data_IF_021122644887
#
_entry.id   IF_021122644887
#
_cell.length_a   1.000
_cell.length_b   1.000
_cell.length_c   1.000
_cell.angle_alpha   90.00
_cell.angle_beta   90.00
_cell.angle_gamma   90.00
#
_symmetry.space_group_name_H-M   'P 1'
#
loop_
_entity.id
_entity.type
_entity.pdbx_description
1 polymer ?
#
# COMPACT_ATOMS: atom_id res chain seq x y z
N UNK A 1 40.12 -15.48 62.76
CA UNK A 1 40.06 -14.10 62.35
C UNK A 1 39.62 -14.07 60.99
N UNK A 2 38.79 -13.75 60.80
CA UNK A 2 37.91 -13.16 59.28
C UNK A 2 37.53 -12.10 59.16
N UNK A 3 38.40 -10.90 58.71
CA UNK A 3 37.91 -9.92 58.45
C UNK A 3 36.83 -9.83 57.36
N UNK A 4 35.89 -9.53 57.78
CA UNK A 4 34.75 -9.32 56.62
C UNK A 4 34.54 -8.04 56.16
N UNK A 5 35.74 -7.56 55.21
CA UNK A 5 35.33 -5.96 54.51
C UNK A 5 33.99 -5.74 53.95
N UNK A 6 33.34 -5.17 54.80
CA UNK A 6 32.21 -4.59 53.83
C UNK A 6 33.21 -3.24 53.21
N UNK A 7 33.54 -3.19 52.06
CA UNK A 7 33.39 -1.81 51.14
C UNK A 7 32.14 -1.55 50.83
N UNK A 8 31.16 -0.74 52.24
CA UNK A 8 30.61 0.23 51.80
C UNK A 8 30.95 1.09 50.86
N UNK A 9 30.31 1.30 49.76
CA UNK A 9 31.32 2.81 49.18
C UNK A 9 30.21 3.65 49.66
N UNK A 10 30.47 4.54 50.24
CA UNK A 10 30.53 5.62 50.62
C UNK A 10 30.83 6.94 49.73
N UNK A 11 29.43 7.10 48.82
CA UNK A 11 30.14 8.46 47.91
C UNK A 11 29.76 9.95 48.50
N UNK A 12 30.37 10.65 47.83
CA UNK A 12 30.67 12.15 48.73
C UNK A 12 29.47 12.47 48.03
N UNK A 13 28.76 13.35 48.93
CA UNK A 13 27.69 14.18 48.56
C UNK A 13 27.71 14.92 46.92
N UNK A 14 28.71 15.23 46.42
CA UNK A 14 29.10 15.56 45.68
C UNK A 14 29.17 14.59 44.18
N UNK A 15 29.41 13.39 44.16
CA UNK A 15 29.33 11.98 43.67
C UNK A 15 27.63 11.68 43.56
N UNK A 16 26.87 11.89 44.79
CA UNK A 16 25.61 11.61 44.54
C UNK A 16 24.74 12.55 43.63
N UNK A 17 25.05 14.04 43.81
CA UNK A 17 24.92 15.09 43.31
C UNK A 17 24.60 15.16 41.78
N UNK A 18 25.85 15.16 41.30
CA UNK A 18 26.37 14.56 39.97
C UNK A 18 25.71 13.73 39.00
N UNK A 19 25.98 11.89 39.64
CA UNK A 19 24.83 10.93 39.67
C UNK A 19 23.55 11.38 39.03
N UNK A 20 22.94 11.55 40.24
CA UNK A 20 21.20 12.41 40.37
C UNK A 20 21.14 13.45 39.20
N UNK A 21 22.03 14.41 39.03
CA UNK A 21 22.23 15.41 37.54
C UNK A 21 21.85 14.42 35.81
N UNK A 22 22.96 13.32 36.43
CA UNK A 22 23.32 12.77 35.04
C UNK A 22 22.16 11.81 34.69
N UNK A 23 21.09 10.97 35.50
CA UNK A 23 19.69 10.38 35.62
C UNK A 23 18.71 11.25 35.02
N UNK A 24 18.84 12.45 35.65
CA UNK A 24 18.00 13.51 35.10
C UNK A 24 17.83 13.58 33.71
N UNK A 25 19.34 13.88 33.32
CA UNK A 25 19.50 14.81 32.09
C UNK A 25 19.05 13.35 30.99
N UNK A 26 19.57 12.06 31.29
CA UNK A 26 19.11 10.71 31.04
C UNK A 26 17.46 10.78 30.64
N UNK A 27 16.96 10.72 31.58
CA UNK A 27 15.36 10.70 31.66
C UNK A 27 14.89 11.71 30.64
N UNK A 28 15.53 13.11 30.68
CA UNK A 28 15.02 13.93 29.53
C UNK A 28 15.76 13.71 28.20
N UNK A 29 16.46 13.07 28.16
CA UNK A 29 16.87 12.64 26.43
C UNK A 29 15.75 11.43 26.08
N UNK A 30 15.43 10.36 27.22
CA UNK A 30 14.36 9.63 26.72
C UNK A 30 13.44 10.00 26.30
N UNK A 31 12.56 10.58 27.18
CA UNK A 31 11.45 11.52 27.21
C UNK A 31 11.23 12.00 25.72
N UNK A 32 12.44 13.02 25.47
CA UNK A 32 12.22 14.01 24.55
C UNK A 32 12.43 13.03 22.94
N UNK A 33 13.31 11.86 22.79
CA UNK A 33 12.97 10.93 22.05
C UNK A 33 11.53 9.84 21.94
N UNK A 34 11.17 10.34 22.73
CA UNK A 34 9.46 9.32 22.54
C UNK A 34 8.51 10.15 22.15
N UNK A 35 9.16 11.60 22.80
CA UNK A 35 7.52 12.64 22.31
C UNK A 35 7.87 13.20 21.44
N UNK A 36 9.47 13.31 20.56
CA UNK A 36 9.91 13.56 19.01
C UNK A 36 9.78 12.50 18.10
N UNK A 37 9.27 10.89 18.39
CA UNK A 37 8.97 9.96 18.29
C UNK A 37 8.14 10.39 16.47
N UNK A 38 8.06 10.27 15.14
CA UNK A 38 7.28 10.17 14.16
C UNK A 38 7.17 8.62 13.25
N UNK A 39 8.12 8.21 13.29
CA UNK A 39 8.40 7.10 12.33
C UNK A 39 8.89 5.47 13.29
N UNK A 40 8.33 4.62 12.41
CA UNK A 40 9.01 3.53 12.74
C UNK A 40 10.53 3.37 13.14
N UNK A 41 11.26 4.28 12.01
CA UNK A 41 12.46 4.05 12.20
C UNK A 41 13.54 4.80 13.60
N UNK A 42 12.76 6.07 14.10
CA UNK A 42 12.87 6.68 15.03
C UNK A 42 13.10 5.81 17.03
N UNK A 43 12.54 4.46 16.33
CA UNK A 43 12.14 3.55 17.43
C UNK A 43 13.37 3.25 17.95
N UNK A 44 14.09 2.73 16.79
CA UNK A 44 15.51 2.17 17.12
C UNK A 44 16.54 2.55 18.34
N UNK A 45 16.70 4.09 17.91
CA UNK A 45 17.35 4.84 18.63
C UNK A 45 16.61 5.39 19.88
N UNK A 46 15.02 5.55 20.18
CA UNK A 46 14.50 6.09 21.39
C UNK A 46 14.59 4.52 22.36
N UNK A 47 14.91 3.65 21.90
CA UNK A 47 14.62 2.51 22.58
C UNK A 47 16.27 1.66 23.24
N UNK A 48 17.28 2.17 22.32
CA UNK A 48 18.28 1.82 22.69
C UNK A 48 19.17 2.88 24.07
N UNK A 49 18.01 4.64 23.69
CA UNK A 49 18.05 5.37 24.87
C UNK A 49 17.57 4.91 26.06
N UNK A 50 16.56 4.26 26.44
CA UNK A 50 15.42 3.75 26.82
C UNK A 50 15.99 2.63 27.53
N UNK A 51 16.78 1.75 26.85
CA UNK A 51 17.65 0.48 27.26
C UNK A 51 18.68 0.95 28.46
N UNK A 52 19.92 2.22 28.16
CA UNK A 52 20.89 2.56 28.43
C UNK A 52 20.49 3.23 29.74
N UNK A 53 19.13 3.96 30.05
CA UNK A 53 18.84 4.44 31.00
C UNK A 53 18.28 3.48 32.03
N UNK A 54 17.67 2.65 31.31
CA UNK A 54 17.45 1.24 32.09
C UNK A 54 18.43 0.16 33.02
N UNK A 55 19.21 0.70 32.58
CA UNK A 55 20.69 0.26 33.04
C UNK A 55 21.49 0.82 33.98
N UNK A 56 21.00 1.67 34.29
CA UNK A 56 21.50 2.53 35.23
C UNK A 56 21.20 1.77 36.67
N UNK A 57 22.13 1.79 37.42
CA UNK A 57 22.24 1.27 38.76
C UNK A 57 21.20 2.03 39.68
N UNK A 58 21.30 3.22 39.58
CA UNK A 58 20.17 4.61 40.39
C UNK A 58 18.78 4.81 40.06
N UNK A 59 18.27 3.65 39.01
CA UNK A 59 16.82 4.40 38.49
C UNK A 59 16.08 3.50 38.87
N UNK A 60 15.17 4.40 39.27
CA UNK A 60 13.70 3.79 39.95
C UNK A 60 12.96 3.52 38.81
N UNK A 61 12.27 1.78 39.30
CA UNK A 61 11.59 1.13 38.30
C UNK A 61 10.35 1.80 38.11
N UNK A 62 9.79 2.83 38.58
CA UNK A 62 8.59 3.52 38.25
C UNK A 62 8.92 4.42 37.51
N UNK A 63 10.01 5.07 37.19
CA UNK A 63 10.26 5.88 36.11
C UNK A 63 10.64 4.97 35.17
N UNK A 64 11.22 4.01 34.72
CA UNK A 64 11.35 3.11 33.75
C UNK A 64 9.93 2.60 33.42
N UNK A 65 9.08 2.10 33.98
CA UNK A 65 7.76 2.18 33.96
C UNK A 65 6.88 3.30 33.30
N UNK A 66 7.08 4.46 33.43
CA UNK A 66 6.51 5.86 33.06
C UNK A 66 6.89 5.73 31.61
N UNK A 67 8.45 5.59 31.50
CA UNK A 67 8.62 6.05 29.78
C UNK A 67 8.54 5.46 28.92
N UNK A 68 8.55 3.72 29.31
CA UNK A 68 7.57 2.54 28.80
C UNK A 68 6.30 2.63 28.41
N UNK A 69 5.30 2.86 29.50
CA UNK A 69 4.10 3.05 29.43
C UNK A 69 3.75 4.58 28.37
N UNK A 70 4.48 5.44 27.97
CA UNK A 70 4.68 6.55 27.42
C UNK A 70 5.11 6.35 25.66
N UNK A 71 6.29 5.44 25.64
CA UNK A 71 6.41 4.84 24.62
C UNK A 71 5.39 4.16 23.92
N UNK A 72 4.40 3.58 24.80
CA UNK A 72 3.49 2.49 24.14
C UNK A 72 2.55 3.36 23.54
N UNK A 73 2.41 4.34 24.43
CA UNK A 73 0.92 5.00 23.87
C UNK A 73 1.81 5.67 22.61
N UNK A 74 3.17 6.01 22.30
CA UNK A 74 3.24 6.66 21.07
C UNK A 74 3.01 6.16 20.28
N UNK A 75 3.33 4.84 20.51
CA UNK A 75 3.41 3.92 19.28
C UNK A 75 2.18 3.55 18.36
N UNK A 76 1.26 3.36 19.87
CA UNK A 76 -0.10 3.09 19.44
C UNK A 76 -0.69 4.37 18.81
N UNK A 77 -0.37 5.90 18.73
CA UNK A 77 -0.60 7.20 18.29
C UNK A 77 -0.52 7.11 17.19
N UNK A 78 1.01 6.63 16.56
CA UNK A 78 1.28 6.43 15.20
C UNK A 78 0.81 5.11 14.73
N UNK A 79 0.31 4.23 15.21
CA UNK A 79 -0.48 3.28 14.26
C UNK A 79 -1.39 3.88 13.74
N UNK A 80 -2.33 4.67 15.10
CA UNK A 80 -3.87 4.83 14.06
C UNK A 80 -4.04 6.00 13.72
N UNK A 81 -2.76 6.96 13.45
CA UNK A 81 -2.54 8.42 12.33
C UNK A 81 -2.20 7.22 11.09
N UNK A 82 -1.03 6.53 11.02
CA UNK A 82 -0.73 5.47 9.97
C UNK A 82 -2.37 4.99 9.38
N UNK A 83 -3.05 4.42 10.03
CA UNK A 83 -4.14 3.52 9.52
C UNK A 83 -4.63 4.54 9.31
N UNK A 84 -5.18 5.79 9.48
CA UNK A 84 -6.03 6.81 8.83
C UNK A 84 -5.65 7.59 7.87
N UNK A 85 -4.15 7.18 7.78
CA UNK A 85 -3.73 8.18 6.63
C UNK A 85 -3.60 7.14 5.07
N UNK A 86 -3.50 5.81 5.47
CA UNK A 86 -4.15 4.92 4.57
C UNK A 86 -5.45 4.83 4.34
N UNK A 87 -6.48 5.12 4.62
CA UNK A 87 -7.84 5.04 4.60
C UNK A 87 -7.88 6.30 3.93
N UNK A 88 -7.15 7.32 3.91
CA UNK A 88 -7.10 8.90 3.29
C UNK A 88 -6.86 8.41 1.80
N UNK A 89 -5.95 8.01 1.48
CA UNK A 89 -4.84 7.51 0.50
C UNK A 89 -6.03 6.03 -0.70
N UNK A 90 -6.55 5.43 0.34
CA UNK A 90 -7.59 4.41 -0.29
C UNK A 90 -8.75 5.46 -0.92
N UNK A 91 -9.34 6.09 -0.39
CA UNK A 91 -10.30 7.01 -0.87
C UNK A 91 -10.18 7.54 -2.09
N UNK A 92 -8.84 8.36 -1.79
CA UNK A 92 -7.99 8.95 -2.83
C UNK A 92 -7.91 8.35 -4.13
N UNK A 93 -7.53 6.80 -3.99
CA UNK A 93 -7.24 6.18 -5.66
C UNK A 93 -8.75 5.74 -6.09
N UNK A 94 -9.86 5.18 -5.12
CA UNK A 94 -11.02 4.78 -5.32
C UNK A 94 -11.64 6.00 -6.10
N UNK A 95 -11.63 7.20 -5.29
CA UNK A 95 -12.26 8.56 -6.25
C UNK A 95 -11.64 8.62 -7.85
N UNK A 96 -10.30 8.47 -7.78
CA UNK A 96 -9.92 8.55 -9.12
C UNK A 96 -10.05 7.80 -9.85
N UNK A 97 -10.55 6.74 -9.79
CA UNK A 97 -10.46 5.56 -10.29
C UNK A 97 -12.23 5.24 -10.94
N UNK A 98 -13.15 5.98 -9.94
CA UNK A 98 -14.58 6.35 -10.15
C UNK A 98 -14.69 7.01 -11.12
N UNK A 99 -13.92 8.17 -11.66
CA UNK A 99 -14.02 8.73 -12.49
C UNK A 99 -13.84 8.13 -14.15
N UNK A 100 -15.65 8.27 -14.90
CA UNK A 100 -16.08 7.49 -15.67
C UNK A 100 -16.10 8.60 -16.90
N UNK A 101 -15.66 8.49 -18.12
CA UNK A 101 -15.77 9.30 -19.46
C UNK A 101 -17.05 8.91 -20.08
N UNK A 102 -18.35 9.66 -19.76
CA UNK A 102 -19.26 9.12 -20.32
C UNK A 102 -19.67 9.24 -21.96
N UNK A 103 -19.58 8.81 -22.43
CA UNK A 103 -20.45 8.73 -24.11
C UNK A 103 -21.71 8.97 -24.17
N UNK A 104 -22.28 10.20 -25.50
CA UNK A 104 -23.79 10.39 -25.14
C UNK A 104 -24.26 9.66 -25.56
N UNK A 105 -25.43 9.51 -25.41
CA UNK A 105 -26.59 8.18 -25.87
C UNK A 105 -26.91 8.00 -27.75
N UNK A 106 -26.45 9.23 -27.87
CA UNK A 106 -26.44 9.57 -29.45
C UNK A 106 -24.82 8.74 -30.51
N UNK A 107 -23.94 9.08 -29.28
CA UNK A 107 -22.53 8.58 -29.89
C UNK A 107 -22.70 6.70 -30.49
N UNK A 108 -22.93 6.47 -28.74
CA UNK A 108 -22.94 5.33 -28.72
C UNK A 108 -24.24 4.28 -29.35
N UNK A 109 -25.00 5.14 -30.00
CA UNK A 109 -26.46 4.05 -31.12
C UNK A 109 -25.59 4.53 -32.45
N UNK A 110 -25.22 5.56 -32.85
CA UNK A 110 -24.21 5.61 -34.05
C UNK A 110 -23.32 4.40 -33.97
N UNK A 111 -22.30 4.40 -33.03
CA UNK A 111 -21.32 3.04 -32.71
C UNK A 111 -21.98 1.96 -33.38
N UNK A 112 -23.22 1.54 -32.12
CA UNK A 112 -24.10 0.77 -32.24
C UNK A 112 -24.28 0.03 -33.71
N UNK A 113 -25.09 1.09 -34.30
CA UNK A 113 -25.64 1.00 -35.66
C UNK A 113 -24.55 0.19 -36.65
N UNK A 114 -23.23 1.10 -36.94
CA UNK A 114 -22.43 0.82 -37.81
C UNK A 114 -21.43 -0.52 -37.25
N UNK A 115 -20.84 -0.56 -36.17
CA UNK A 115 -21.09 -1.83 -35.55
C UNK A 115 -21.93 -3.25 -36.25
N UNK A 116 -22.66 -3.21 -36.24
CA UNK A 116 -23.62 -3.76 -36.55
C UNK A 116 -23.81 -4.41 -38.00
N UNK A 117 -23.39 -3.42 -38.73
CA UNK A 117 -23.31 -3.64 -40.25
C UNK A 117 -22.14 -3.96 -40.64
N UNK A 118 -21.00 -3.70 -39.76
CA UNK A 118 -19.86 -4.43 -39.76
C UNK A 118 -19.97 -6.40 -39.58
N UNK A 119 -20.60 -6.29 -38.33
CA UNK A 119 -21.11 -7.40 -37.76
C UNK A 119 -21.48 -8.10 -38.74
N UNK A 120 -22.06 -8.23 -39.42
CA UNK A 120 -22.93 -8.81 -40.37
C UNK A 120 -22.25 -8.83 -41.79
N UNK A 121 -21.53 -8.36 -42.10
CA UNK A 121 -20.57 -7.91 -43.31
C UNK A 121 -19.14 -9.48 -42.65
N UNK A 122 -18.91 -9.18 -41.35
CA UNK A 122 -17.90 -10.54 -40.69
C UNK A 122 -19.13 -12.09 -40.88
N UNK A 123 -19.98 -11.65 -40.36
CA UNK A 123 -20.80 -13.84 -40.65
C UNK A 123 -21.09 -13.84 -41.76
N UNK A 124 -21.73 -12.73 -42.85
CA UNK A 124 -21.28 -12.98 -44.19
C UNK A 124 -20.39 -13.81 -44.79
N UNK A 125 -19.27 -12.93 -44.61
CA UNK A 125 -18.13 -14.00 -44.84
C UNK A 125 -17.64 -15.09 -44.27
N UNK A 126 -17.86 -15.05 -43.01
CA UNK A 126 -17.44 -16.42 -42.12
C UNK A 126 -18.65 -17.88 -43.13
N UNK A 127 -19.82 -17.05 -43.57
CA UNK A 127 -21.30 -18.19 -44.44
C UNK A 127 -20.21 -18.74 -45.24
N UNK A 128 -20.05 -17.48 -46.31
CA UNK A 128 -19.73 -17.98 -47.33
C UNK A 128 -18.07 -19.01 -47.55
N UNK A 129 -17.41 -18.48 -47.15
CA UNK A 129 -16.19 -19.37 -46.60
C UNK A 129 -15.92 -20.85 -46.29
N UNK A 130 -16.93 -21.48 -45.40
CA UNK A 130 -16.91 -22.72 -44.85
C UNK A 130 -15.83 -22.81 -44.06
N UNK A 131 -15.59 -22.33 -43.14
CA UNK A 131 -14.11 -21.82 -42.47
C UNK A 131 -13.17 -23.05 -41.62
N UNK A 132 -13.00 -23.94 -42.29
CA UNK A 132 -12.61 -24.96 -41.87
C UNK A 132 -10.90 -24.94 -42.35
N UNK A 133 -10.27 -24.23 -42.61
CA UNK A 133 -8.64 -24.47 -43.01
C UNK A 133 -7.90 -22.93 -42.16
N UNK A 134 -6.70 -23.45 -42.33
CA UNK A 134 -5.91 -22.79 -41.46
C UNK A 134 -5.83 -21.26 -42.27
N UNK A 135 -5.61 -21.62 -43.57
CA UNK A 135 -5.71 -20.26 -44.72
C UNK A 135 -6.38 -19.08 -43.94
N UNK A 136 -8.24 -19.67 -43.90
CA UNK A 136 -8.90 -18.50 -43.22
C UNK A 136 -8.71 -18.05 -41.81
N UNK A 137 -8.15 -18.98 -40.98
CA UNK A 137 -8.06 -18.31 -40.06
C UNK A 137 -6.92 -17.56 -39.71
N UNK A 138 -6.24 -17.12 -40.66
CA UNK A 138 -4.96 -16.09 -40.11
C UNK A 138 -5.60 -15.05 -40.90
N UNK A 139 -6.41 -15.19 -42.30
CA UNK A 139 -7.43 -13.97 -42.85
C UNK A 139 -8.13 -13.50 -41.89
N UNK A 140 -8.76 -14.32 -40.95
CA UNK A 140 -9.15 -13.63 -39.63
C UNK A 140 -8.67 -12.88 -38.89
N UNK A 141 -7.44 -13.69 -38.56
CA UNK A 141 -6.89 -12.95 -37.43
C UNK A 141 -6.17 -11.66 -37.70
N UNK A 142 -6.07 -10.94 -39.30
CA UNK A 142 -5.47 -10.01 -39.64
C UNK A 142 -7.05 -8.79 -39.56
N UNK A 143 -8.26 -9.21 -38.88
CA UNK A 143 -9.25 -8.67 -38.79
C UNK A 143 -8.66 -7.91 -37.33
N UNK A 144 -8.24 -8.60 -36.52
CA UNK A 144 -8.24 -8.03 -35.00
C UNK A 144 -5.93 -7.88 -35.03
N UNK A 145 -5.61 -7.01 -35.81
CA UNK A 145 -4.45 -6.65 -36.10
C UNK A 145 -4.39 -5.16 -35.39
N UNK A 146 -5.29 -4.37 -36.24
CA UNK A 146 -5.31 -3.11 -35.78
C UNK A 146 -6.97 -2.57 -36.12
N UNK A 147 -7.63 -3.11 -35.51
CA UNK A 147 -9.24 -2.62 -35.89
C UNK A 147 -9.26 -1.15 -35.54
N UNK A 148 -10.43 -1.05 -36.37
CA UNK A 148 -10.89 0.33 -35.78
C UNK A 148 -11.99 0.26 -34.81
N UNK A 149 -12.40 1.50 -33.99
CA UNK A 149 -13.50 0.96 -32.51
C UNK A 149 -14.73 0.37 -33.65
N UNK A 150 -15.13 0.65 -34.26
CA UNK A 150 -16.57 0.17 -34.62
C UNK A 150 -15.97 -1.70 -35.25
N UNK A 151 -14.82 -1.48 -35.51
CA UNK A 151 -14.57 -3.07 -36.19
C UNK A 151 -14.23 -3.84 -34.68
N UNK A 152 -13.78 -2.86 -34.25
CA UNK A 152 -13.23 -3.94 -32.45
C UNK A 152 -14.57 -4.08 -31.63
N UNK A 153 -15.50 -3.26 -32.31
CA UNK A 153 -16.67 -3.78 -31.16
C UNK A 153 -17.80 -4.60 -32.03
N UNK A 154 -17.50 -4.71 -33.36
CA UNK A 154 -17.93 -5.35 -33.85
C UNK A 154 -17.26 -6.98 -34.06
N UNK A 155 -16.32 -7.04 -33.85
CA UNK A 155 -15.80 -8.37 -33.17
C UNK A 155 -16.00 -8.70 -31.91
N UNK A 156 -16.15 -7.94 -31.12
CA UNK A 156 -16.71 -8.04 -29.86
C UNK A 156 -17.95 -8.77 -29.79
N UNK A 157 -18.68 -8.47 -30.31
CA UNK A 157 -20.12 -8.81 -30.64
C UNK A 157 -20.10 -10.52 -31.26
N UNK A 158 -19.49 -10.56 -32.08
CA UNK A 158 -18.98 -11.68 -32.96
C UNK A 158 -17.93 -12.62 -31.86
N UNK A 159 -17.01 -12.41 -31.38
CA UNK A 159 -16.82 -13.29 -30.32
C UNK A 159 -17.49 -13.95 -28.48
N UNK A 160 -18.65 -12.84 -28.81
CA UNK A 160 -19.73 -13.57 -28.02
C UNK A 160 -20.73 -14.54 -28.40
N UNK A 161 -21.00 -14.90 -30.20
CA UNK A 161 -21.34 -15.87 -30.25
C UNK A 161 -20.57 -16.56 -30.18
N UNK A 162 -21.49 -17.86 -29.68
CA UNK A 162 -21.04 -19.32 -28.96
C UNK A 162 -19.87 -19.92 -30.39
N UNK A 163 -20.78 -20.09 -31.64
CA UNK A 163 -20.09 -20.78 -32.35
C UNK A 163 -18.66 -19.94 -33.14
N UNK A 164 -18.62 -18.66 -32.81
CA UNK A 164 -17.22 -17.85 -33.13
C UNK A 164 -16.79 -17.88 -32.09
N UNK A 165 -16.95 -18.16 -30.81
CA UNK A 165 -15.83 -17.93 -29.68
C UNK A 165 -14.44 -18.23 -29.95
N UNK A 166 -14.39 -19.31 -30.53
CA UNK A 166 -12.84 -19.89 -30.74
C UNK A 166 -11.94 -19.31 -31.57
N UNK A 167 -12.38 -18.04 -32.62
CA UNK A 167 -12.15 -17.59 -33.29
C UNK A 167 -10.51 -16.66 -33.36
N UNK A 168 -10.56 -16.40 -32.83
CA UNK A 168 -9.47 -15.52 -32.00
C UNK A 168 -8.68 -15.62 -30.63
N UNK A 169 -7.31 -15.71 -30.85
CA UNK A 169 -6.39 -15.71 -30.11
C UNK A 169 -6.44 -15.07 -28.81
N UNK A 170 -6.13 -15.30 -27.55
CA UNK A 170 -6.28 -14.59 -26.03
C UNK A 170 -5.67 -13.32 -26.82
N UNK A 171 -4.63 -12.68 -27.18
CA UNK A 171 -3.72 -11.71 -27.51
C UNK A 171 -4.42 -11.09 -28.64
N UNK A 172 -5.48 -11.72 -29.74
CA UNK A 172 -6.45 -11.22 -30.60
C UNK A 172 -7.15 -10.20 -29.67
N UNK A 173 -7.95 -11.21 -28.80
CA UNK A 173 -9.28 -10.65 -27.75
C UNK A 173 -8.60 -9.17 -26.97
N UNK A 174 -7.13 -9.48 -26.32
CA UNK A 174 -6.78 -8.15 -25.53
C UNK A 174 -6.70 -7.05 -26.76
N UNK A 175 -6.16 -6.99 -27.89
CA UNK A 175 -6.14 -6.14 -29.24
C UNK A 175 -7.85 -5.22 -29.23
N UNK A 176 -8.33 -6.52 -29.35
CA UNK A 176 -10.14 -6.19 -29.71
C UNK A 176 -10.63 -5.07 -29.29
N UNK A 177 -10.51 -5.95 -27.25
CA UNK A 177 -11.13 -5.04 -25.87
C UNK A 177 -10.46 -3.71 -26.03
N UNK A 178 -9.21 -3.50 -26.45
CA UNK A 178 -8.76 -2.45 -26.03
C UNK A 178 -8.87 -1.43 -27.33
N UNK A 179 -9.23 -1.87 -28.17
CA UNK A 179 -9.54 -0.89 -29.59
C UNK A 179 -11.11 -0.80 -29.22
N UNK A 180 -11.87 -1.51 -28.65
CA UNK A 180 -13.63 -0.97 -28.39
C UNK A 180 -13.74 0.10 -27.34
N UNK A 181 -12.70 0.00 -26.81
CA UNK A 181 -12.90 1.59 -26.05
C UNK A 181 -12.94 2.54 -26.09
N UNK A 182 -13.95 3.54 -25.79
CA UNK A 182 -13.88 5.00 -26.11
C UNK A 182 -12.91 5.81 -25.91
N UNK A 183 -12.22 6.05 -27.05
CA UNK A 183 -10.78 6.93 -27.11
C UNK A 183 -10.95 8.05 -25.96
N UNK A 184 -11.94 9.02 -25.47
CA UNK A 184 -11.85 9.75 -24.94
C UNK A 184 -11.53 9.08 -23.27
N UNK A 185 -11.86 7.83 -23.14
CA UNK A 185 -11.68 7.24 -21.98
C UNK A 185 -10.08 6.25 -22.11
N UNK A 186 -9.94 6.28 -23.18
CA UNK A 186 -8.34 5.98 -22.75
C UNK A 186 -7.48 7.10 -22.70
N UNK A 187 -7.67 7.99 -23.59
CA UNK A 187 -6.86 8.95 -23.04
C UNK A 187 -7.01 10.00 -21.47
N UNK A 188 -7.92 9.80 -21.14
CA UNK A 188 -8.45 10.09 -19.72
C UNK A 188 -7.60 9.06 -18.43
N UNK A 189 -7.87 7.59 -19.32
CA UNK A 189 -6.85 6.43 -18.52
C UNK A 189 -5.89 6.57 -18.63
N UNK A 190 -4.70 7.05 -19.62
CA UNK A 190 -3.83 7.55 -19.91
C UNK A 190 -3.11 8.64 -19.11
N UNK A 191 -3.98 9.41 -18.73
CA UNK A 191 -3.72 10.75 -18.24
C UNK A 191 -3.60 10.45 -16.62
N UNK A 192 -4.02 9.81 -16.16
CA UNK A 192 -4.63 9.45 -14.84
C UNK A 192 -3.67 8.47 -14.05
N UNK A 193 -3.36 7.48 -14.91
CA UNK A 193 -2.25 6.20 -14.40
C UNK A 193 -1.06 7.25 -13.82
N UNK A 194 0.05 7.85 -14.11
CA UNK A 194 0.64 8.42 -13.49
C UNK A 194 0.55 8.93 -11.67
N UNK A 195 -0.82 9.34 -11.95
CA UNK A 195 -1.51 9.60 -10.81
C UNK A 195 -1.39 8.75 -9.79
N UNK A 196 -2.47 7.53 -10.41
CA UNK A 196 -2.40 6.47 -9.77
C UNK A 196 -1.54 5.34 -9.14
N UNK A 197 -0.41 5.39 -10.34
CA UNK A 197 0.75 4.98 -10.22
C UNK A 197 1.47 5.58 -8.66
N UNK A 198 1.78 6.94 -8.49
CA UNK A 198 1.99 7.76 -7.48
C UNK A 198 1.24 7.45 -6.04
N UNK A 199 -0.21 7.31 -6.08
CA UNK A 199 -0.72 7.38 -5.08
C UNK A 199 -0.68 5.98 -4.14
N UNK A 200 -0.83 5.05 -5.29
CA UNK A 200 -0.44 3.45 -4.77
C UNK A 200 0.91 3.07 -4.38
N UNK A 201 2.19 4.10 -4.98
CA UNK A 201 3.33 3.91 -3.94
C UNK A 201 3.45 4.70 -2.69
N UNK A 202 2.30 6.00 -2.43
CA UNK A 202 2.60 6.24 -1.39
C UNK A 202 1.85 5.63 -0.37
N UNK A 203 0.59 4.64 -1.02
CA UNK A 203 -0.07 3.62 0.05
C UNK A 203 0.43 2.74 0.22
N UNK A 204 1.66 2.30 -0.43
CA UNK A 204 2.54 1.37 0.20
C UNK A 204 3.83 1.54 0.64
N UNK A 205 3.84 2.65 1.00
CA UNK A 205 4.69 3.20 1.83
C UNK A 205 4.20 2.76 3.17
N UNK A 206 3.18 3.63 3.14
CA UNK A 206 2.05 3.62 4.41
C UNK A 206 1.80 2.21 5.09
N UNK A 207 1.71 1.13 4.22
CA UNK A 207 1.52 -0.34 4.82
C UNK A 207 2.40 -0.71 5.03
N UNK A 208 3.76 -0.67 4.78
CA UNK A 208 4.98 -0.95 5.17
C UNK A 208 5.23 -0.22 6.39
N UNK A 209 5.15 0.60 6.55
CA UNK A 209 4.96 1.85 7.97
C UNK A 209 4.18 1.24 9.08
N UNK A 210 2.89 0.95 8.57
CA UNK A 210 1.70 0.54 9.66
C UNK A 210 2.65 -1.19 10.12
N UNK A 211 2.76 -2.24 8.89
CA UNK A 211 3.30 -3.39 9.73
C UNK A 211 4.89 -3.37 10.61
N UNK A 212 6.28 -2.21 10.19
CA UNK A 212 6.84 -1.84 11.09
C UNK A 212 6.57 -1.66 12.43
N UNK A 213 4.92 -0.69 12.66
CA UNK A 213 4.70 0.14 13.61
C UNK A 213 4.06 -1.39 14.53
N UNK A 214 3.28 -1.92 14.17
CA UNK A 214 2.11 -3.12 14.42
C UNK A 214 3.34 -4.24 15.46
N UNK A 215 4.77 -4.83 15.12
CA UNK A 215 5.97 -5.32 14.83
C UNK A 215 6.16 -4.42 16.24
N UNK A 216 6.70 -3.63 16.85
CA UNK A 216 6.96 -2.43 17.29
C UNK A 216 5.88 -2.52 18.63
N UNK A 217 4.93 -2.38 18.35
CA UNK A 217 3.92 -2.02 19.50
C UNK A 217 3.38 -3.63 19.63
N UNK A 218 3.88 -4.80 19.37
CA UNK A 218 3.86 -6.02 20.33
C UNK A 218 5.14 -6.12 21.07
N UNK A 219 6.32 -5.82 20.66
CA UNK A 219 7.41 -5.41 21.43
C UNK A 219 7.15 -4.71 22.24
N UNK A 220 6.91 -3.50 22.75
CA UNK A 220 6.98 -2.50 23.47
C UNK A 220 5.71 -3.35 24.50
N UNK A 221 4.38 -3.65 24.07
CA UNK A 221 3.99 -4.17 25.23
C UNK A 221 4.15 -5.38 25.73
N UNK A 222 5.02 -5.99 25.31
CA UNK A 222 6.03 -6.90 25.91
C UNK A 222 6.78 -6.78 27.26
N UNK A 223 7.76 -5.56 26.61
CA UNK A 223 8.72 -5.05 27.77
C UNK A 223 7.85 -4.44 29.02
N UNK A 224 6.58 -3.86 28.21
CA UNK A 224 6.03 -3.06 29.48
C UNK A 224 5.50 -4.33 30.18
N UNK A 225 4.68 -5.77 29.90
CA UNK A 225 4.45 -5.84 30.97
C UNK A 225 5.65 -7.29 32.22
N UNK A 226 6.58 -7.19 31.23
CA UNK A 226 7.77 -7.69 31.63
C UNK A 226 8.10 -6.85 33.05
N UNK A 227 8.14 -5.57 32.70
CA UNK A 227 8.41 -4.20 33.93
C UNK A 227 7.37 -4.25 34.99
N UNK A 228 5.98 -4.63 34.58
CA UNK A 228 5.02 -4.71 35.48
C UNK A 228 5.47 -5.63 36.50
N UNK A 229 6.30 -7.15 36.15
CA UNK A 229 6.69 -8.24 37.21
C UNK A 229 7.73 -8.08 37.87
N UNK A 230 8.38 -7.47 37.41
CA UNK A 230 10.07 -7.31 38.05
C UNK A 230 9.76 -5.54 39.07
N UNK A 231 8.95 -4.95 39.64
CA UNK A 231 8.71 -4.18 40.05
C UNK A 231 7.77 -4.53 41.46
#
# INVERSE_FOLDING_TARGET
MYFNSNKRNNKTMAELEAQQEKLVSMYNAVFNAISNMKTAKDYLATRNLLNVFSSEEAVNTVDIYKLRKMLDQKVTDLLEQNDKQMEIKQTQIENIKSIKVEESTEQLKELDLRSNNILYKYMSLLHMNNIQENADRRRIGQWAKEPTREEAVALQKLCALPQYSGLFTEKQRKVIVENAKNPEELKHEQAIKPLLDQKQAELSKLFMEGFQLRRIKKQVSNDLKNTMREG
#
